data_IF_322118574647
#
_entry.id   IF_322118574647
#
_cell.length_a   1.000
_cell.length_b   1.000
_cell.length_c   1.000
_cell.angle_alpha   90.00
_cell.angle_beta   90.00
_cell.angle_gamma   90.00
#
_symmetry.space_group_name_H-M   'P 1'
#
loop_
_entity.id
_entity.type
_entity.pdbx_description
1 polymer ?
#
# COMPACT_ATOMS: atom_id res chain seq x y z
N UNK A 1 -36.95 47.93 -40.84
CA UNK A 1 -37.23 47.31 -40.16
C UNK A 1 -36.97 46.08 -39.64
N UNK A 2 -37.44 46.17 -37.90
CA UNK A 2 -37.45 44.70 -37.38
C UNK A 2 -39.18 44.20 -37.24
N UNK A 3 -39.06 42.71 -37.47
CA UNK A 3 -40.06 42.30 -36.02
C UNK A 3 -39.04 40.93 -35.69
N UNK A 4 -38.60 40.32 -34.22
CA UNK A 4 -39.22 40.01 -33.33
C UNK A 4 -39.37 38.54 -33.51
N UNK A 5 -38.79 37.85 -32.38
CA UNK A 5 -39.35 37.00 -31.66
C UNK A 5 -38.87 35.05 -31.84
N UNK A 6 -38.14 34.74 -30.96
CA UNK A 6 -38.24 33.95 -29.48
C UNK A 6 -36.83 33.68 -29.01
N UNK A 7 -36.76 33.92 -27.70
CA UNK A 7 -36.41 32.91 -26.65
C UNK A 7 -36.08 31.92 -27.27
N UNK A 8 -34.24 31.32 -26.78
CA UNK A 8 -33.73 30.75 -26.54
C UNK A 8 -33.39 29.74 -24.96
N UNK A 9 -34.35 29.45 -24.50
CA UNK A 9 -34.00 28.81 -22.81
C UNK A 9 -33.25 28.65 -22.13
N UNK A 10 -32.18 29.51 -21.03
CA UNK A 10 -31.09 28.88 -20.54
C UNK A 10 -31.09 27.29 -19.91
N UNK A 11 -32.21 26.80 -20.17
CA UNK A 11 -32.01 25.18 -19.71
C UNK A 11 -31.40 24.15 -20.10
N UNK A 12 -31.00 24.50 -21.69
CA UNK A 12 -29.55 23.64 -22.30
C UNK A 12 -29.04 23.73 -21.32
N UNK A 13 -28.60 22.94 -20.28
CA UNK A 13 -27.41 22.62 -19.14
C UNK A 13 -26.92 21.67 -19.42
N UNK A 14 -25.93 22.12 -20.93
CA UNK A 14 -24.70 21.34 -21.13
C UNK A 14 -24.09 20.61 -19.90
N UNK A 15 -23.89 19.56 -19.66
CA UNK A 15 -23.34 18.93 -18.75
C UNK A 15 -21.92 18.89 -19.09
N UNK A 16 -21.47 20.26 -18.95
CA UNK A 16 -20.14 20.67 -19.18
C UNK A 16 -19.43 20.56 -17.65
N UNK A 17 -19.91 19.10 -17.26
CA UNK A 17 -18.93 18.57 -16.04
C UNK A 17 -17.70 19.60 -16.16
N UNK A 18 -17.82 20.20 -14.80
CA UNK A 18 -16.66 20.97 -13.93
C UNK A 18 -15.45 19.86 -14.34
N UNK A 19 -14.84 19.57 -14.85
CA UNK A 19 -13.74 19.31 -15.10
C UNK A 19 -12.59 19.52 -13.97
N UNK A 20 -13.00 19.34 -12.93
CA UNK A 20 -11.83 20.02 -11.86
C UNK A 20 -10.88 19.08 -11.92
N UNK A 21 -9.65 20.52 -12.10
CA UNK A 21 -8.41 20.08 -12.33
C UNK A 21 -7.65 19.06 -11.26
N UNK A 22 -8.35 18.26 -10.53
CA UNK A 22 -7.37 17.37 -9.67
C UNK A 22 -7.48 15.85 -9.82
N UNK A 23 -8.13 15.40 -10.67
CA UNK A 23 -8.32 14.20 -11.40
C UNK A 23 -6.99 13.62 -11.79
N UNK A 24 -5.95 13.89 -10.95
CA UNK A 24 -4.61 12.97 -11.21
C UNK A 24 -3.54 12.90 -10.42
N UNK A 25 -3.47 13.82 -9.17
CA UNK A 25 -2.47 13.93 -8.23
C UNK A 25 -3.26 13.78 -7.02
N UNK A 26 -2.68 13.42 -5.76
CA UNK A 26 -3.30 13.24 -4.43
C UNK A 26 -2.95 14.57 -3.99
N UNK A 27 -3.53 15.93 -3.44
CA UNK A 27 -3.53 16.95 -3.18
C UNK A 27 -2.67 16.80 -1.58
N UNK A 28 -2.04 15.58 -1.64
CA UNK A 28 -0.98 15.05 -0.30
C UNK A 28 0.37 14.78 -0.80
N UNK A 29 1.17 15.35 -0.55
CA UNK A 29 2.50 15.04 -0.41
C UNK A 29 3.07 13.66 -0.31
N UNK A 30 3.80 13.26 -0.97
CA UNK A 30 4.46 11.70 -0.58
C UNK A 30 4.53 11.39 0.51
N UNK A 31 5.61 12.09 1.15
CA UNK A 31 6.31 12.33 2.75
C UNK A 31 4.92 12.59 3.86
N UNK A 32 4.32 13.04 3.49
CA UNK A 32 2.78 13.32 4.46
C UNK A 32 1.99 12.34 3.77
N UNK A 33 1.76 11.29 2.82
CA UNK A 33 1.17 10.29 2.98
C UNK A 33 1.99 9.09 3.69
N UNK A 34 3.25 8.91 3.27
CA UNK A 34 4.52 7.60 4.27
C UNK A 34 4.09 8.07 5.17
N UNK A 35 4.51 9.08 6.05
CA UNK A 35 4.21 9.16 7.18
C UNK A 35 2.75 9.21 8.19
N UNK A 36 1.63 9.45 7.29
CA UNK A 36 0.32 9.10 7.99
C UNK A 36 0.29 6.81 8.21
N UNK A 37 0.75 6.65 6.71
CA UNK A 37 0.81 5.46 6.67
C UNK A 37 1.84 4.43 7.50
N UNK A 38 3.00 4.85 7.71
CA UNK A 38 3.79 4.90 8.73
C UNK A 38 3.32 4.89 10.47
N UNK A 39 3.01 5.89 10.79
CA UNK A 39 2.28 5.94 12.16
C UNK A 39 0.65 5.29 12.08
N UNK A 40 0.10 4.97 10.98
CA UNK A 40 -0.84 3.81 10.92
C UNK A 40 -0.75 2.35 11.55
N UNK A 41 0.48 1.87 10.89
CA UNK A 41 1.13 0.24 10.77
C UNK A 41 1.69 0.26 12.52
N UNK A 42 2.03 1.60 13.21
CA UNK A 42 2.55 1.48 14.33
C UNK A 42 1.03 1.48 15.54
N UNK A 43 -0.04 2.48 14.82
CA UNK A 43 -0.96 2.36 15.44
C UNK A 43 -1.80 0.64 16.00
N UNK A 44 -1.38 0.27 14.56
CA UNK A 44 -2.06 -0.74 14.57
C UNK A 44 -1.52 -2.56 15.28
N UNK A 45 -0.14 -1.86 15.00
CA UNK A 45 0.93 -2.99 16.00
C UNK A 45 0.45 -2.89 17.72
N UNK A 46 0.59 -1.53 18.06
CA UNK A 46 0.83 -1.09 19.24
C UNK A 46 -0.85 -1.76 19.79
N UNK A 47 -1.61 -1.80 18.87
CA UNK A 47 -3.59 -2.43 18.90
C UNK A 47 -3.58 -3.95 18.77
N UNK A 48 -2.14 -4.16 18.95
CA UNK A 48 -2.35 -6.18 18.10
C UNK A 48 -3.20 -6.03 17.06
N UNK A 49 -3.63 -5.19 16.29
CA UNK A 49 -4.63 -5.54 15.26
C UNK A 49 -3.67 -5.95 14.08
N UNK A 50 -3.03 -7.01 13.78
CA UNK A 50 -2.27 -7.93 13.07
C UNK A 50 -3.17 -7.87 11.41
N UNK A 51 -4.09 -8.87 11.61
CA UNK A 51 -4.61 -8.88 10.26
C UNK A 51 -5.04 -7.62 9.69
N UNK A 52 -5.23 -5.91 10.65
CA UNK A 52 -5.34 -4.89 9.33
C UNK A 52 -3.95 -4.57 9.45
N UNK A 53 -2.75 -4.44 10.39
CA UNK A 53 -1.61 -4.47 9.75
C UNK A 53 -1.44 -5.02 8.48
N UNK A 54 -1.53 -6.31 8.44
CA UNK A 54 -1.33 -7.28 6.98
C UNK A 54 -1.65 -6.40 5.92
N UNK A 55 -3.64 -6.31 6.29
CA UNK A 55 -3.87 -5.93 4.94
C UNK A 55 -3.57 -4.05 4.80
N UNK A 56 -2.83 -3.65 5.35
CA UNK A 56 -2.87 -2.21 5.12
C UNK A 56 -0.98 -2.26 4.98
N UNK A 57 -0.49 -2.94 4.68
CA UNK A 57 1.17 -3.35 4.38
C UNK A 57 1.09 -3.86 2.88
N UNK A 58 0.10 -4.83 2.86
CA UNK A 58 -0.22 -5.43 1.56
C UNK A 58 -0.54 -4.60 0.14
N UNK A 59 -1.59 -3.39 0.89
CA UNK A 59 -2.06 -2.46 0.30
C UNK A 59 -1.13 -1.89 -0.20
N UNK A 60 -0.40 -1.02 0.24
CA UNK A 60 0.78 -0.56 0.40
C UNK A 60 1.90 -0.88 -0.98
N UNK A 61 2.35 -2.22 -0.56
CA UNK A 61 3.17 -2.97 -1.55
C UNK A 61 2.78 -2.70 -2.95
N UNK A 62 1.09 -2.75 -3.04
CA UNK A 62 0.59 -2.71 -4.29
C UNK A 62 0.60 -1.13 -4.83
N UNK A 63 1.50 0.02 -3.79
CA UNK A 63 1.26 2.01 -4.16
C UNK A 63 2.84 1.86 -5.28
N UNK A 64 2.37 1.90 -6.71
CA UNK A 64 3.97 2.09 -7.37
C UNK A 64 4.38 3.44 -6.62
N UNK A 65 3.88 4.60 -6.01
CA UNK A 65 4.67 5.94 -5.50
C UNK A 65 5.50 5.48 -4.67
N UNK A 66 5.37 4.20 -3.41
CA UNK A 66 5.81 3.86 -2.33
C UNK A 66 7.00 3.04 -2.90
N UNK A 67 6.35 2.09 -3.78
CA UNK A 67 7.69 1.12 -4.62
C UNK A 67 8.75 2.15 -5.19
N UNK A 68 8.32 3.49 -5.75
CA UNK A 68 9.52 4.34 -6.46
C UNK A 68 10.59 3.90 -6.24
N UNK A 69 10.67 4.48 -4.77
CA UNK A 69 12.05 4.87 -3.74
C UNK A 69 12.48 3.33 -3.28
N UNK A 70 13.85 3.47 -3.53
CA UNK A 70 14.72 2.10 -3.19
C UNK A 70 14.30 1.41 -2.15
N UNK A 71 14.84 2.74 -1.47
CA UNK A 71 14.85 2.40 0.21
C UNK A 71 13.29 2.18 0.97
N UNK A 72 12.22 3.07 0.53
CA UNK A 72 11.13 2.85 0.75
C UNK A 72 10.60 1.68 0.46
N UNK A 73 10.76 1.47 -0.72
CA UNK A 73 10.58 -0.36 -0.79
C UNK A 73 11.13 -1.43 -0.36
N UNK A 74 12.15 -1.30 0.20
CA UNK A 74 12.74 -2.25 1.18
C UNK A 74 12.05 -2.30 2.20
N UNK A 75 11.98 -0.91 2.88
CA UNK A 75 11.15 -0.64 4.22
C UNK A 75 9.73 -1.47 4.49
N UNK A 76 9.09 -1.30 3.03
CA UNK A 76 7.44 -1.48 2.88
C UNK A 76 7.38 -3.55 3.38
N UNK A 77 8.84 -3.85 2.31
CA UNK A 77 8.44 -5.53 2.37
C UNK A 77 9.33 -6.01 3.49
N UNK A 78 9.51 -5.11 4.12
CA UNK A 78 10.33 -5.57 5.74
C UNK A 78 9.15 -5.65 6.51
N UNK A 79 8.43 -4.17 6.49
CA UNK A 79 7.00 -4.12 7.21
C UNK A 79 6.02 -4.99 6.77
N UNK A 80 5.71 -5.64 5.79
CA UNK A 80 4.85 -6.41 5.54
C UNK A 80 5.22 -8.04 5.80
N UNK A 81 6.39 -8.11 5.28
CA UNK A 81 7.59 -9.77 6.43
C UNK A 81 6.68 -9.71 7.69
N UNK A 82 7.11 -8.33 8.31
CA UNK A 82 6.87 -8.62 9.87
C UNK A 82 5.10 -8.78 10.44
N UNK A 83 4.47 -7.80 9.42
CA UNK A 83 3.12 -8.08 9.48
C UNK A 83 2.68 -9.52 9.37
N UNK A 84 3.41 -10.16 8.65
CA UNK A 84 2.64 -11.18 8.46
C UNK A 84 3.02 -12.43 9.40
N UNK A 85 4.67 -12.44 9.84
CA UNK A 85 5.00 -12.51 11.23
C UNK A 85 3.63 -12.81 12.36
N UNK A 86 3.68 -11.74 12.58
CA UNK A 86 2.66 -11.63 13.76
C UNK A 86 1.29 -11.56 13.69
N UNK A 87 0.70 -11.83 12.32
CA UNK A 87 -0.61 -12.96 11.90
C UNK A 87 -0.69 -14.09 11.88
N UNK A 88 0.82 -14.08 11.71
CA UNK A 88 0.61 -16.14 11.77
C UNK A 88 0.22 -16.54 10.64
N UNK A 89 0.25 -15.35 9.46
CA UNK A 89 0.05 -15.59 8.06
C UNK A 89 1.92 -16.27 7.47
N UNK A 90 1.99 -17.60 8.13
CA UNK A 90 3.13 -17.99 7.50
C UNK A 90 3.48 -18.01 5.60
N UNK A 91 1.94 -18.65 5.17
CA UNK A 91 2.31 -18.63 3.74
C UNK A 91 2.89 -17.75 2.88
N UNK A 92 2.24 -16.76 3.41
CA UNK A 92 3.01 -14.70 2.65
C UNK A 92 3.85 -15.05 2.95
N UNK A 93 4.41 -14.70 4.76
CA UNK A 93 5.69 -14.29 5.29
C UNK A 93 6.86 -15.22 4.60
N UNK A 94 6.43 -16.36 4.48
CA UNK A 94 6.99 -17.80 3.46
C UNK A 94 7.79 -16.80 2.19
N UNK A 95 6.53 -16.52 1.17
CA UNK A 95 6.71 -16.38 -0.23
C UNK A 95 7.51 -14.67 -0.29
N UNK A 96 7.12 -13.56 0.94
CA UNK A 96 8.00 -12.51 0.56
C UNK A 96 10.14 -13.00 1.12
N UNK A 97 9.76 -13.89 2.01
CA UNK A 97 11.29 -14.50 2.11
C UNK A 97 11.95 -15.43 1.19
N UNK A 98 11.85 -15.82 0.36
CA UNK A 98 11.91 -16.51 -0.68
C UNK A 98 12.32 -15.61 -1.63
N UNK A 99 11.66 -14.54 -1.67
CA UNK A 99 12.32 -13.60 -2.43
C UNK A 99 13.40 -12.78 -2.06
N UNK A 100 13.69 -12.35 -0.85
CA UNK A 100 14.52 -11.53 -0.08
C UNK A 100 15.65 -12.98 0.02
N UNK A 101 15.66 -13.69 0.15
CA UNK A 101 16.68 -14.58 -0.10
C UNK A 101 17.75 -14.90 -1.20
N UNK A 102 16.55 -14.59 -2.37
CA UNK A 102 16.82 -14.84 -3.92
C UNK A 102 18.05 -13.36 -4.08
N UNK A 103 17.04 -12.26 -4.09
CA UNK A 103 17.87 -11.30 -3.98
C UNK A 103 19.33 -10.87 -2.83
N UNK A 104 19.79 -11.72 -1.61
CA UNK A 104 20.39 -11.69 -0.98
C UNK A 104 20.85 -12.79 -0.80
N UNK A 105 21.68 -14.06 -1.79
CA UNK A 105 21.75 -15.48 -1.33
C UNK A 105 23.43 -15.20 -0.33
N UNK A 106 23.92 -14.56 -0.51
CA UNK A 106 25.01 -14.38 0.71
C UNK A 106 24.69 -13.76 2.12
N UNK A 107 23.13 -13.48 2.32
CA UNK A 107 22.89 -13.24 3.75
C UNK A 107 22.52 -13.87 4.18
N UNK A 108 23.35 -14.97 5.09
CA UNK A 108 23.17 -15.66 6.15
C UNK A 108 22.11 -15.34 7.24
N UNK A 109 21.69 -13.77 7.13
CA UNK A 109 20.91 -13.13 8.26
C UNK A 109 19.40 -13.96 7.40
N UNK A 110 19.41 -13.58 6.39
CA UNK A 110 18.15 -14.04 5.31
C UNK A 110 17.63 -15.47 5.41
N UNK A 111 18.56 -16.01 5.02
CA UNK A 111 18.90 -17.60 5.75
C UNK A 111 17.82 -17.74 6.95
N UNK A 112 18.48 -17.07 7.97
CA UNK A 112 18.25 -17.58 9.22
C UNK A 112 17.05 -17.51 9.51
N UNK A 113 16.27 -15.96 9.01
CA UNK A 113 14.71 -15.85 8.92
C UNK A 113 14.13 -16.70 7.97
N UNK A 114 14.31 -17.09 7.04
CA UNK A 114 13.59 -18.07 6.59
C UNK A 114 13.78 -19.46 6.95
N UNK A 115 14.65 -20.00 7.86
CA UNK A 115 14.41 -21.28 8.39
C UNK A 115 13.35 -21.28 9.49
N UNK A 116 13.49 -19.77 10.46
CA UNK A 116 12.82 -19.25 11.56
C UNK A 116 11.17 -19.47 11.38
N UNK A 117 10.74 -18.88 9.76
CA UNK A 117 9.21 -19.02 9.68
C UNK A 117 8.84 -20.32 8.87
N UNK A 118 9.96 -20.94 8.18
CA UNK A 118 9.60 -22.72 7.65
C UNK A 118 9.16 -23.43 9.70
N UNK A 119 10.34 -23.61 10.34
CA UNK A 119 10.08 -24.24 11.75
C UNK A 119 9.05 -23.90 12.58
N UNK A 120 8.52 -22.57 12.42
CA UNK A 120 7.27 -21.98 13.26
C UNK A 120 5.76 -22.55 12.54
N UNK A 121 6.52 -22.79 10.71
CA UNK A 121 4.66 -23.11 10.62
C UNK A 121 4.46 -24.39 10.97
N UNK A 122 5.78 -25.46 10.64
CA UNK A 122 5.70 -26.95 10.92
C UNK A 122 5.24 -27.06 12.43
N UNK A 123 5.27 -26.46 13.62
CA UNK A 123 4.73 -26.59 14.86
C UNK A 123 3.36 -26.19 15.31
N UNK A 124 2.70 -25.30 13.51
CA UNK A 124 1.15 -25.23 13.88
C UNK A 124 0.53 -26.47 13.26
N UNK A 125 1.52 -27.48 12.63
CA UNK A 125 0.52 -28.65 12.39
C UNK A 125 0.18 -29.93 13.55
#
# INVERSE_FOLDING_TARGET
MRPSENCGDPRVRTWKIMVLPSLGQPDVPLEDQWELFTTLCHILHEQKRFEELERMTFSALGSKEFMRDKERAREMEFMCLLACIYNDSSYFAYNIMRELVIKNPESNRCWNLLNLIISKADDLT
#
